data_IF_005005306947
#
_entry.id   IF_005005306947
#
_cell.length_a   1.000
_cell.length_b   1.000
_cell.length_c   1.000
_cell.angle_alpha   90.00
_cell.angle_beta   90.00
_cell.angle_gamma   90.00
#
_symmetry.space_group_name_H-M   'P 1'
#
loop_
_entity.id
_entity.type
_entity.pdbx_description
1 polymer ?
#
# COMPACT_ATOMS: atom_id res chain seq x y z
N UNK A 1 42.31 38.90 29.19
CA UNK A 1 41.75 37.47 28.85
C UNK A 1 40.62 37.84 28.05
N UNK A 2 40.61 36.98 27.10
CA UNK A 2 38.95 36.94 26.00
C UNK A 2 38.82 35.88 26.32
N UNK A 3 37.96 35.60 26.55
CA UNK A 3 36.71 34.05 27.24
C UNK A 3 36.55 32.87 25.53
N UNK A 4 37.50 32.08 26.04
CA UNK A 4 37.03 31.03 24.82
C UNK A 4 35.43 30.54 25.43
N UNK A 5 35.32 30.73 23.92
CA UNK A 5 33.72 29.88 23.62
C UNK A 5 33.17 28.32 24.40
N UNK A 6 32.41 28.26 25.27
CA UNK A 6 32.53 26.82 25.97
C UNK A 6 31.62 26.14 24.71
N UNK A 7 31.96 25.59 23.78
CA UNK A 7 31.12 24.82 23.32
C UNK A 7 30.19 23.52 24.17
N UNK A 8 29.13 24.62 24.28
CA UNK A 8 28.17 23.14 24.34
C UNK A 8 28.12 22.28 23.50
N UNK A 9 28.50 20.96 24.33
CA UNK A 9 28.34 19.67 24.04
C UNK A 9 26.47 19.36 23.61
N UNK A 10 26.30 19.71 22.06
CA UNK A 10 25.14 18.65 22.02
C UNK A 10 24.42 17.60 21.71
N UNK A 11 23.19 18.26 22.33
CA UNK A 11 22.18 16.45 22.75
C UNK A 11 22.65 15.28 22.05
N UNK A 12 23.32 14.52 22.10
CA UNK A 12 23.34 13.80 21.59
C UNK A 12 22.39 12.63 21.32
N UNK A 13 21.56 12.37 20.58
CA UNK A 13 20.20 11.46 20.03
C UNK A 13 20.44 10.37 20.50
N UNK A 14 19.23 9.84 21.63
CA UNK A 14 19.27 8.10 21.97
C UNK A 14 19.51 7.30 20.53
N UNK A 15 19.57 5.96 20.50
CA UNK A 15 19.95 4.76 19.19
C UNK A 15 18.31 5.08 19.16
N UNK A 16 17.17 5.10 19.75
CA UNK A 16 16.10 4.96 19.96
C UNK A 16 15.09 5.88 19.55
N UNK A 17 15.66 7.31 19.70
CA UNK A 17 14.92 8.32 18.97
C UNK A 17 15.62 8.34 17.19
N UNK A 18 16.63 8.22 16.98
CA UNK A 18 17.64 8.06 15.89
C UNK A 18 16.22 6.86 15.30
N UNK A 19 16.42 5.59 15.27
CA UNK A 19 15.59 4.71 14.77
C UNK A 19 14.26 5.06 14.68
N UNK A 20 13.24 5.85 15.49
CA UNK A 20 11.78 6.47 15.68
C UNK A 20 11.68 7.11 14.39
N UNK A 21 12.75 7.73 14.38
CA UNK A 21 13.36 8.73 12.96
C UNK A 21 12.90 8.08 11.78
N UNK A 22 14.21 7.43 11.56
CA UNK A 22 13.99 6.43 10.36
C UNK A 22 12.58 5.72 9.95
N UNK A 23 12.03 4.94 11.15
CA UNK A 23 10.60 4.32 10.85
C UNK A 23 9.85 5.15 10.58
N UNK A 24 9.55 6.56 11.19
CA UNK A 24 8.72 7.68 10.68
C UNK A 24 9.09 7.90 9.29
N UNK A 25 9.77 8.11 8.68
CA UNK A 25 9.97 8.19 6.84
C UNK A 25 10.02 7.48 6.33
N UNK A 26 10.28 5.68 6.71
CA UNK A 26 9.74 4.77 5.85
C UNK A 26 8.70 4.27 6.34
N UNK A 27 7.43 4.27 7.20
CA UNK A 27 6.21 4.60 7.60
C UNK A 27 5.43 4.64 5.91
N UNK A 28 4.63 3.93 5.59
CA UNK A 28 3.79 4.10 4.08
C UNK A 28 2.55 5.36 4.73
N UNK A 29 2.52 6.01 5.50
CA UNK A 29 1.79 6.93 6.16
C UNK A 29 2.52 8.18 5.12
N UNK A 30 4.31 8.41 5.63
CA UNK A 30 5.07 9.44 4.98
C UNK A 30 5.54 9.23 3.93
N UNK A 31 5.97 7.87 3.03
CA UNK A 31 6.58 7.75 1.89
C UNK A 31 5.87 6.28 1.37
N UNK A 32 6.12 6.13 0.27
CA UNK A 32 5.46 4.92 -0.80
C UNK A 32 7.15 4.16 -1.47
N UNK A 33 7.15 2.92 -1.54
CA UNK A 33 8.07 2.16 -2.39
C UNK A 33 8.03 2.37 -4.04
N UNK A 34 9.22 2.83 -4.24
CA UNK A 34 8.75 3.15 -5.91
C UNK A 34 8.93 1.52 -6.74
N UNK A 35 7.77 1.03 -7.02
CA UNK A 35 7.78 0.00 -7.66
C UNK A 35 9.14 -0.74 -9.09
N UNK A 36 9.35 0.51 -9.83
CA UNK A 36 10.03 0.58 -10.71
C UNK A 36 11.40 -0.20 -10.37
N UNK A 37 11.91 -1.17 -11.73
CA UNK A 37 13.38 -2.22 -10.75
C UNK A 37 14.09 -0.62 -11.06
N UNK A 38 14.40 0.33 -11.73
CA UNK A 38 15.37 1.57 -12.04
C UNK A 38 15.27 2.40 -10.91
N UNK A 39 14.21 2.43 -9.65
CA UNK A 39 13.89 2.84 -8.59
C UNK A 39 14.65 2.79 -7.82
N UNK A 40 16.05 2.90 -7.45
CA UNK A 40 17.20 2.58 -6.57
C UNK A 40 18.15 3.85 -6.38
N UNK A 41 18.83 3.70 -4.96
CA UNK A 41 19.55 4.56 -4.84
C UNK A 41 20.65 3.37 -3.98
N UNK A 42 22.10 3.84 -4.59
CA UNK A 42 22.90 3.17 -3.34
C UNK A 42 22.89 3.30 -2.11
N UNK A 43 22.98 2.94 -1.06
CA UNK A 43 23.34 3.63 0.47
C UNK A 43 25.03 2.54 0.89
N UNK A 44 25.86 3.37 1.38
CA UNK A 44 27.08 2.59 2.49
C UNK A 44 26.29 2.52 3.58
N UNK A 45 26.30 1.05 4.25
CA UNK A 45 25.71 0.76 5.21
C UNK A 45 26.88 -0.34 5.73
N UNK A 46 28.10 0.05 6.98
CA UNK A 46 28.92 -0.42 7.66
C UNK A 46 30.09 -0.89 6.31
N UNK A 47 30.26 0.22 6.01
CA UNK A 47 31.20 0.50 4.76
C UNK A 47 31.08 -0.35 3.43
N UNK A 48 29.81 -1.20 3.44
CA UNK A 48 29.19 -2.02 2.09
C UNK A 48 28.31 -0.93 1.08
N UNK A 49 28.66 -1.31 0.31
CA UNK A 49 27.83 -0.74 -0.96
C UNK A 49 26.51 -1.41 -1.12
N UNK A 50 25.34 -0.80 -0.78
CA UNK A 50 23.88 -1.81 -0.39
C UNK A 50 22.81 -1.03 -1.52
N UNK A 51 22.20 -1.87 -2.15
CA UNK A 51 21.45 -1.11 -3.48
C UNK A 51 19.70 -0.95 -3.00
N UNK A 52 19.31 -0.38 -2.27
CA UNK A 52 18.17 0.33 -1.91
C UNK A 52 17.09 0.39 -2.81
N UNK A 53 15.97 -0.15 -2.26
CA UNK A 53 14.75 0.42 -3.18
C UNK A 53 14.21 1.63 -2.94
N UNK A 54 14.36 2.86 -3.71
CA UNK A 54 13.23 4.17 -3.64
C UNK A 54 12.24 4.38 -2.80
N UNK A 55 11.69 4.92 -2.14
CA UNK A 55 10.92 5.73 -1.64
C UNK A 55 10.59 6.79 -1.44
N UNK A 56 9.22 7.37 -1.91
CA UNK A 56 9.11 8.36 -2.62
C UNK A 56 8.54 9.42 -1.44
N UNK A 57 9.10 10.07 -0.07
CA UNK A 57 8.14 11.29 0.17
C UNK A 57 6.88 11.72 -0.40
N UNK A 58 5.64 11.08 0.30
CA UNK A 58 4.33 12.01 0.50
C UNK A 58 4.06 13.13 0.80
N UNK A 59 5.25 14.04 1.41
CA UNK A 59 4.77 15.15 2.05
C UNK A 59 6.08 16.01 2.14
N UNK A 60 6.43 17.47 1.79
CA UNK A 60 7.85 17.61 2.04
C UNK A 60 8.14 17.70 3.49
N UNK A 61 9.44 18.25 3.60
CA UNK A 61 10.33 18.30 4.71
C UNK A 61 9.98 18.79 5.87
N UNK A 62 9.03 20.18 5.68
CA UNK A 62 8.99 20.55 7.03
C UNK A 62 7.24 20.10 7.35
N UNK A 63 6.72 19.70 6.59
CA UNK A 63 5.49 19.09 7.03
C UNK A 63 5.58 17.79 7.98
N UNK A 64 6.25 17.02 6.95
CA UNK A 64 6.86 15.83 7.89
C UNK A 64 7.18 15.82 9.37
N UNK A 65 8.09 16.72 9.47
CA UNK A 65 9.07 17.18 10.49
C UNK A 65 7.60 17.90 11.90
N UNK A 66 6.77 18.44 10.89
CA UNK A 66 5.44 18.79 11.99
C UNK A 66 4.86 17.83 12.76
N UNK A 67 4.34 17.07 11.30
CA UNK A 67 3.87 15.20 11.59
C UNK A 67 4.25 14.80 12.79
N UNK A 68 5.87 14.75 12.90
CA UNK A 68 6.70 14.16 13.55
C UNK A 68 6.10 14.86 14.97
N UNK A 69 6.60 15.83 15.15
CA UNK A 69 6.42 16.11 16.54
C UNK A 69 4.92 16.68 17.04
N UNK A 70 4.16 16.44 16.42
CA UNK A 70 2.41 16.15 16.79
C UNK A 70 2.68 15.55 17.32
N UNK A 71 2.21 15.62 19.34
CA UNK A 71 1.54 15.06 20.45
C UNK A 71 3.10 14.97 20.69
N UNK A 72 4.24 15.33 20.39
CA UNK A 72 5.50 15.47 20.85
C UNK A 72 6.20 16.53 22.10
N UNK A 73 6.06 16.39 23.30
CA UNK A 73 6.28 17.29 24.50
C UNK A 73 7.91 17.40 24.19
N UNK A 74 8.57 17.23 23.50
CA UNK A 74 10.09 16.97 23.55
C UNK A 74 10.86 17.76 22.41
N UNK A 75 11.35 18.77 22.80
CA UNK A 75 11.98 19.87 22.18
C UNK A 75 13.67 18.66 21.33
N UNK A 76 14.04 17.75 22.17
CA UNK A 76 14.88 17.06 21.25
C UNK A 76 15.51 17.01 20.10
N UNK A 77 14.33 17.10 19.30
CA UNK A 77 15.14 17.06 17.86
C UNK A 77 14.61 18.31 16.94
N UNK A 78 15.53 18.63 16.52
CA UNK A 78 15.24 20.25 15.66
C UNK A 78 15.35 19.65 14.14
N UNK A 79 14.90 20.60 13.61
CA UNK A 79 14.46 20.42 12.12
C UNK A 79 15.34 20.04 11.11
N UNK A 80 16.81 20.82 11.17
CA UNK A 80 18.25 20.15 10.52
C UNK A 80 18.25 18.59 10.83
N UNK A 81 18.29 18.43 12.30
CA UNK A 81 18.53 16.88 12.82
C UNK A 81 17.71 16.10 12.42
N UNK A 82 16.24 16.37 12.15
CA UNK A 82 15.37 15.16 11.20
C UNK A 82 15.24 15.14 9.66
N UNK A 83 15.68 16.17 9.33
CA UNK A 83 16.23 16.02 7.90
C UNK A 83 17.59 15.18 7.88
N UNK A 84 18.35 15.56 8.41
CA UNK A 84 20.10 14.78 8.49
C UNK A 84 19.55 13.00 8.80
N UNK A 85 18.72 12.57 9.47
CA UNK A 85 18.77 11.49 9.72
C UNK A 85 17.56 10.64 8.96
N UNK A 86 17.01 11.55 7.77
CA UNK A 86 16.88 11.01 6.50
C UNK A 86 17.35 9.65 5.96
N UNK A 87 16.76 8.35 6.00
CA UNK A 87 17.08 7.38 5.35
C UNK A 87 17.61 7.88 3.83
N UNK A 88 18.79 7.42 3.39
CA UNK A 88 18.79 7.75 1.81
C UNK A 88 18.14 7.19 0.77
N UNK A 89 17.43 6.20 0.70
CA UNK A 89 16.34 5.83 0.39
C UNK A 89 14.94 6.50 0.38
N UNK A 90 14.50 7.23 1.04
CA UNK A 90 13.47 8.37 1.29
C UNK A 90 13.81 9.24 0.76
N UNK A 91 13.39 9.70 -0.68
CA UNK A 91 14.11 10.70 -1.54
C UNK A 91 12.49 11.62 -1.80
N UNK A 92 13.06 13.00 -1.19
CA UNK A 92 12.20 14.08 -1.98
C UNK A 92 11.06 14.55 -2.96
N UNK A 93 9.79 14.22 -3.46
CA UNK A 93 9.87 14.44 -5.06
C UNK A 93 10.78 15.97 -5.06
N UNK A 94 11.01 15.60 -6.18
CA UNK A 94 11.90 17.00 -7.34
C UNK A 94 10.64 17.07 -8.51
N UNK A 95 10.80 18.27 -8.76
CA UNK A 95 10.46 18.40 -10.11
C UNK A 95 10.84 17.30 -11.57
N UNK A 96 10.16 16.65 -12.17
CA UNK A 96 10.20 15.18 -12.69
C UNK A 96 10.52 14.03 -12.07
N UNK A 97 10.34 14.05 -11.07
CA UNK A 97 9.57 12.69 -10.24
C UNK A 97 8.53 11.98 -10.97
N UNK A 98 8.73 10.96 -11.08
CA UNK A 98 7.78 10.16 -11.94
C UNK A 98 6.81 9.56 -10.62
N UNK A 99 5.94 10.09 -10.06
CA UNK A 99 4.88 9.66 -9.18
C UNK A 99 4.20 8.98 -9.93
N UNK A 100 3.91 7.77 -9.71
CA UNK A 100 3.29 6.64 -10.29
C UNK A 100 2.23 5.72 -9.33
N UNK A 101 0.89 5.52 -10.17
CA UNK A 101 0.23 4.62 -9.19
C UNK A 101 -0.81 5.67 -8.08
N UNK A 102 -1.09 7.10 -8.21
CA UNK A 102 -1.65 7.78 -7.42
C UNK A 102 -3.42 7.41 -7.07
N UNK A 103 -3.60 7.05 -5.86
CA UNK A 103 -4.85 7.28 -5.87
C UNK A 103 -5.93 8.42 -6.35
N UNK A 104 -6.99 7.54 -7.49
CA UNK A 104 -7.72 8.66 -8.18
C UNK A 104 -8.57 9.90 -7.36
N UNK A 105 -8.90 8.85 -6.58
CA UNK A 105 -9.32 9.55 -5.48
C UNK A 105 -9.50 10.59 -4.66
N UNK A 106 -8.11 10.60 -3.89
CA UNK A 106 -7.10 11.54 -3.33
C UNK A 106 -6.59 12.86 -4.66
N UNK A 107 -6.13 12.07 -6.02
CA UNK A 107 -5.60 13.06 -6.78
C UNK A 107 -6.44 13.94 -7.66
N UNK A 108 -7.78 13.28 -7.87
CA UNK A 108 -8.70 14.35 -8.43
C UNK A 108 -8.70 15.20 -7.53
N UNK A 109 -9.05 15.09 -6.53
CA UNK A 109 -9.77 16.31 -5.19
C UNK A 109 -8.47 17.48 -5.23
N UNK A 110 -7.11 16.84 -5.51
CA UNK A 110 -5.88 17.67 -5.69
C UNK A 110 -5.73 18.29 -6.50
N UNK A 111 -6.03 17.73 -7.71
CA UNK A 111 -6.12 18.45 -9.48
C UNK A 111 -6.80 19.51 -9.20
N UNK A 112 -8.45 19.88 -8.80
CA UNK A 112 -9.50 20.38 -8.70
C UNK A 112 -8.67 21.58 -7.88
N UNK A 113 -8.46 21.29 -6.41
CA UNK A 113 -7.99 22.37 -5.56
C UNK A 113 -6.50 23.07 -6.17
N UNK A 114 -5.79 22.54 -6.90
CA UNK A 114 -4.50 22.89 -7.54
C UNK A 114 -5.19 24.17 -8.74
N UNK A 115 -6.46 23.68 -9.29
CA UNK A 115 -6.87 24.42 -10.12
C UNK A 115 -7.18 26.17 -10.02
N UNK A 116 -7.85 25.65 -8.93
CA UNK A 116 -8.34 27.37 -8.24
C UNK A 116 -7.09 27.86 -7.21
N UNK A 117 -5.91 27.31 -6.96
CA UNK A 117 -5.18 27.63 -5.87
C UNK A 117 -5.37 28.20 -5.00
N UNK A 118 -5.79 26.66 -4.43
CA UNK A 118 -6.79 26.81 -3.21
C UNK A 118 -6.12 27.92 -2.03
N UNK A 119 -4.80 27.79 -1.51
CA UNK A 119 -4.18 28.05 -0.88
C UNK A 119 -3.94 29.84 -0.87
N UNK A 120 -3.42 30.46 -2.17
CA UNK A 120 -3.67 31.84 -2.78
C UNK A 120 -5.14 31.95 -2.56
N UNK A 121 -6.08 31.25 -3.23
CA UNK A 121 -7.47 31.90 -3.19
C UNK A 121 -8.18 32.83 -1.67
N UNK A 122 -7.33 31.52 -0.84
CA UNK A 122 -8.38 31.59 0.54
C UNK A 122 -7.23 32.10 1.99
N UNK A 123 -5.90 32.82 1.34
CA UNK A 123 -5.09 33.54 2.37
C UNK A 123 -5.57 34.25 3.21
N UNK A 124 -6.52 35.34 2.41
CA UNK A 124 -6.78 36.33 3.42
C UNK A 124 -8.04 35.65 4.75
N UNK A 125 -8.58 34.61 4.53
CA UNK A 125 -9.53 34.01 5.38
C UNK A 125 -8.64 34.07 6.64
N UNK A 126 -9.54 34.19 7.58
CA UNK A 126 -9.14 33.71 8.95
C UNK A 126 -8.29 32.32 9.14
N UNK A 127 -8.83 31.52 8.96
CA UNK A 127 -8.64 30.10 8.90
C UNK A 127 -8.77 30.13 7.56
N UNK A 128 -6.76 29.93 6.96
CA UNK A 128 -6.81 29.53 5.08
C UNK A 128 -6.42 28.17 5.24
N UNK A 129 -7.41 27.36 3.66
CA UNK A 129 -7.80 26.16 3.10
C UNK A 129 -6.36 25.81 2.35
N UNK A 130 -5.77 25.47 2.99
CA UNK A 130 -4.22 25.18 2.12
C UNK A 130 -4.28 23.99 1.32
N UNK A 131 -5.38 22.59 1.84
CA UNK A 131 -5.60 21.48 0.76
C UNK A 131 -6.98 20.97 0.84
N UNK A 132 -7.14 19.39 0.87
CA UNK A 132 -7.90 18.67 0.87
C UNK A 132 -8.52 18.53 2.23
N UNK A 133 -7.67 18.41 3.11
CA UNK A 133 -7.78 18.45 4.24
C UNK A 133 -8.26 19.41 5.18
N UNK A 134 -8.16 20.51 4.94
CA UNK A 134 -8.24 21.77 5.12
C UNK A 134 -9.74 21.95 5.08
N UNK A 135 -10.25 21.28 3.83
CA UNK A 135 -11.34 21.44 3.36
C UNK A 135 -12.15 20.38 3.97
N UNK A 136 -12.22 19.18 4.54
CA UNK A 136 -12.24 18.00 5.20
C UNK A 136 -12.80 18.45 6.42
N UNK A 137 -12.02 19.35 7.17
CA UNK A 137 -12.17 19.99 7.88
C UNK A 137 -13.13 20.79 8.21
N UNK A 138 -13.39 22.02 7.24
CA UNK A 138 -14.65 22.53 7.03
C UNK A 138 -16.13 21.94 7.24
N UNK A 139 -15.73 21.09 6.64
CA UNK A 139 -17.42 19.99 6.41
C UNK A 139 -17.57 18.95 7.54
N UNK A 140 -16.53 19.00 8.33
CA UNK A 140 -16.70 18.32 9.58
C UNK A 140 -16.84 18.36 10.86
N UNK A 141 -17.20 18.16 11.90
CA UNK A 141 -17.32 18.70 13.79
C UNK A 141 -15.79 18.66 13.85
N UNK A 142 -15.67 19.84 14.83
CA UNK A 142 -14.31 19.34 15.24
C UNK A 142 -13.74 18.73 15.63
N UNK A 143 -14.66 17.81 16.31
CA UNK A 143 -14.07 17.02 16.79
C UNK A 143 -15.14 15.58 16.25
N UNK A 144 -14.36 15.31 15.01
CA UNK A 144 -14.69 13.76 14.47
C UNK A 144 -15.15 12.81 14.41
N UNK A 145 -16.66 11.93 14.72
CA UNK A 145 -16.75 11.05 14.77
C UNK A 145 -16.50 9.62 13.72
N UNK A 146 -16.29 8.35 14.18
CA UNK A 146 -16.53 7.58 12.86
C UNK A 146 -17.91 8.17 11.57
N UNK A 147 -18.91 8.42 11.92
CA UNK A 147 -20.07 8.59 11.38
C UNK A 147 -20.08 9.66 10.54
N UNK A 148 -18.47 11.15 10.99
CA UNK A 148 -18.49 12.14 10.34
C UNK A 148 -17.62 12.28 9.31
N UNK A 149 -16.91 11.05 9.30
CA UNK A 149 -15.99 10.28 8.00
C UNK A 149 -16.97 9.63 7.07
N UNK A 150 -18.10 8.84 7.53
CA UNK A 150 -18.48 8.12 6.81
C UNK A 150 -19.63 9.35 5.80
N UNK A 151 -19.89 10.46 6.71
CA UNK A 151 -20.89 11.34 6.24
C UNK A 151 -22.56 10.90 6.14
N UNK A 152 -22.30 10.21 7.22
CA UNK A 152 -23.56 9.81 8.27
C UNK A 152 -23.88 10.68 9.32
N UNK A 153 -23.38 11.94 9.61
CA UNK A 153 -23.44 12.83 11.01
C UNK A 153 -24.55 13.81 10.64
N UNK A 154 -25.50 13.84 11.48
CA UNK A 154 -26.24 15.39 10.85
C UNK A 154 -25.77 16.39 11.53
N UNK A 155 -24.94 16.24 12.23
CA UNK A 155 -24.21 17.65 13.11
C UNK A 155 -23.03 18.30 12.21
N UNK A 156 -22.55 17.92 11.15
CA UNK A 156 -21.47 18.16 10.52
C UNK A 156 -21.74 19.27 10.15
N UNK A 157 -21.26 20.93 9.94
CA UNK A 157 -21.35 21.57 9.11
C UNK A 157 -22.21 21.19 7.44
N UNK A 158 -22.76 21.69 7.11
CA UNK A 158 -23.37 21.99 5.99
C UNK A 158 -21.87 22.06 4.94
N UNK A 159 -21.93 21.12 3.87
CA UNK A 159 -21.14 21.22 2.49
C UNK A 159 -21.34 22.58 2.18
N UNK A 160 -22.41 23.12 1.87
CA UNK A 160 -22.85 24.27 1.10
C UNK A 160 -22.26 25.67 2.17
N UNK A 161 -21.38 25.22 3.22
CA UNK A 161 -20.51 26.57 3.89
C UNK A 161 -19.50 26.46 2.81
N UNK A 162 -18.87 25.54 2.72
CA UNK A 162 -17.68 25.23 1.75
C UNK A 162 -17.51 25.96 0.76
N UNK A 163 -19.06 25.86 -0.01
CA UNK A 163 -19.81 26.14 -1.37
C UNK A 163 -19.39 27.61 -1.13
N UNK A 164 -20.27 28.13 -0.45
CA UNK A 164 -20.43 29.67 -0.42
C UNK A 164 -19.24 30.37 0.06
N UNK A 165 -17.98 30.15 0.79
CA UNK A 165 -17.16 30.44 0.91
C UNK A 165 -16.21 30.61 -0.67
N UNK A 166 -16.27 29.06 -1.31
CA UNK A 166 -15.80 29.32 -2.49
C UNK A 166 -16.07 30.06 -3.62
N UNK A 167 -17.23 30.02 -3.94
CA UNK A 167 -18.19 31.07 -4.70
C UNK A 167 -18.02 32.34 -4.56
N UNK A 168 -18.28 32.76 -3.13
CA UNK A 168 -17.72 34.31 -3.07
C UNK A 168 -16.47 34.41 -3.60
N UNK A 169 -15.30 33.98 -3.04
CA UNK A 169 -13.78 34.19 -3.92
C UNK A 169 -13.84 34.14 -4.96
N UNK A 170 -14.45 33.00 -5.71
CA UNK A 170 -14.23 33.02 -7.10
C UNK A 170 -14.93 34.05 -7.90
N UNK A 171 -15.94 34.53 -7.09
CA UNK A 171 -16.72 35.53 -7.92
C UNK A 171 -16.05 37.07 -7.97
N UNK A 172 -15.75 37.14 -6.36
CA UNK A 172 -14.35 38.60 -5.98
C UNK A 172 -13.65 38.33 -6.90
N UNK A 173 -12.88 37.33 -7.71
CA UNK A 173 -11.77 37.55 -8.65
C UNK A 173 -12.42 37.70 -9.70
N UNK A 174 -13.37 37.31 -10.06
CA UNK A 174 -14.05 37.09 -11.48
C UNK A 174 -14.01 35.45 -12.47
N UNK A 175 -13.92 34.94 -11.64
CA UNK A 175 -13.75 33.63 -12.38
C UNK A 175 -14.77 33.11 -12.60
N UNK A 176 -15.42 33.08 -13.86
CA UNK A 176 -17.02 32.28 -14.09
C UNK A 176 -16.53 31.30 -14.35
N UNK A 177 -15.49 30.47 -14.58
CA UNK A 177 -15.11 28.96 -15.08
C UNK A 177 -13.38 28.38 -15.22
N UNK A 178 -13.56 27.22 -14.77
CA UNK A 178 -12.05 26.54 -13.61
C UNK A 178 -11.93 25.32 -14.75
N UNK A 179 -10.79 25.68 -15.37
CA UNK A 179 -9.83 24.77 -16.40
C UNK A 179 -9.17 23.56 -14.92
N UNK A 180 -9.52 22.56 -15.41
CA UNK A 180 -8.52 21.72 -14.07
C UNK A 180 -8.23 20.42 -15.27
N UNK A 181 -7.70 19.58 -14.75
CA UNK A 181 -7.25 18.46 -14.75
C UNK A 181 -7.92 17.06 -14.12
N UNK A 182 -8.27 16.31 -14.35
CA UNK A 182 -9.24 14.85 -13.73
C UNK A 182 -8.86 13.20 -14.29
N UNK A 183 -8.38 12.71 -13.22
CA UNK A 183 -8.59 11.00 -13.93
C UNK A 183 -9.70 10.48 -13.88
N UNK A 184 -9.61 10.28 -15.04
CA UNK A 184 -10.86 9.17 -15.57
C UNK A 184 -10.65 7.48 -15.87
N UNK A 185 -11.26 7.13 -15.24
CA UNK A 185 -11.48 5.30 -15.10
C UNK A 185 -12.26 4.92 -15.54
N UNK A 186 -12.15 4.28 -16.51
CA UNK A 186 -12.87 3.14 -16.93
C UNK A 186 -11.85 1.58 -17.00
N UNK A 187 -11.58 1.00 -18.03
CA UNK A 187 -10.96 -0.26 -18.10
C UNK A 187 -9.55 0.53 -18.41
N UNK A 188 -9.38 1.70 -18.53
CA UNK A 188 -7.89 2.03 -18.58
C UNK A 188 -8.25 3.71 -17.46
N UNK A 189 -7.07 4.01 -16.96
CA UNK A 189 -7.06 5.44 -16.79
C UNK A 189 -6.52 6.47 -17.41
N UNK A 190 -7.21 7.68 -17.04
CA UNK A 190 -6.84 8.32 -18.63
C UNK A 190 -7.23 10.16 -18.10
N UNK A 191 -5.54 10.80 -17.83
CA UNK A 191 -6.02 12.33 -17.70
C UNK A 191 -6.35 12.86 -18.82
N UNK A 192 -7.42 13.05 -18.24
CA UNK A 192 -8.90 14.05 -18.50
C UNK A 192 -8.40 15.99 -18.63
N UNK A 193 -8.15 16.90 -19.53
CA UNK A 193 -8.43 18.24 -18.81
C UNK A 193 -10.11 19.13 -19.55
N UNK A 194 -10.97 19.54 -18.20
CA UNK A 194 -12.01 19.85 -18.19
C UNK A 194 -11.93 21.40 -17.87
N UNK A 195 -13.18 22.25 -18.63
CA UNK A 195 -13.52 23.38 -17.87
C UNK A 195 -14.71 23.58 -18.18
N UNK A 196 -15.13 23.85 -16.65
CA UNK A 196 -16.77 23.91 -16.06
C UNK A 196 -16.58 25.13 -15.84
N UNK A 197 -18.02 25.62 -15.96
CA UNK A 197 -18.54 26.66 -15.16
C UNK A 197 -18.38 26.64 -13.60
N UNK A 198 -18.62 27.68 -12.79
CA UNK A 198 -17.83 27.86 -11.18
C UNK A 198 -18.64 27.29 -10.58
N UNK A 199 -19.61 27.64 -10.32
CA UNK A 199 -20.91 26.60 -9.79
C UNK A 199 -20.88 25.12 -9.79
N UNK A 200 -21.02 24.79 -11.34
CA UNK A 200 -20.52 23.19 -11.83
C UNK A 200 -19.60 22.72 -11.17
N UNK A 201 -18.43 23.33 -11.56
CA UNK A 201 -17.29 22.71 -11.07
C UNK A 201 -16.91 22.56 -9.05
N UNK A 202 -17.54 23.84 -8.33
CA UNK A 202 -17.93 23.26 -6.66
C UNK A 202 -18.35 22.31 -6.50
N UNK A 203 -19.76 22.23 -7.65
CA UNK A 203 -20.83 20.94 -7.27
C UNK A 203 -20.07 19.84 -7.33
N UNK A 204 -18.90 19.50 -8.18
CA UNK A 204 -18.37 18.46 -8.59
C UNK A 204 -17.19 18.43 -7.30
N UNK A 205 -16.27 19.47 -7.28
CA UNK A 205 -15.74 19.31 -5.95
C UNK A 205 -16.14 18.74 -4.56
N UNK A 206 -17.41 19.35 -4.21
CA UNK A 206 -18.15 18.94 -3.21
C UNK A 206 -17.99 17.16 -3.35
N UNK A 207 -18.93 16.59 -4.10
CA UNK A 207 -19.21 15.58 -5.08
C UNK A 207 -17.36 14.32 -4.93
N UNK A 208 -16.33 15.27 -5.13
CA UNK A 208 -15.45 14.67 -4.79
C UNK A 208 -14.58 14.34 -3.49
N UNK A 209 -15.17 15.33 -2.85
CA UNK A 209 -14.94 15.24 -1.05
C UNK A 209 -15.79 14.95 -0.31
N UNK A 210 -16.68 14.09 -0.63
CA UNK A 210 -17.68 13.11 0.00
C UNK A 210 -16.99 11.58 -0.66
N UNK A 211 -16.67 11.74 -1.70
CA UNK A 211 -16.51 10.35 -1.79
C UNK A 211 -14.70 10.30 -0.78
N UNK A 212 -13.82 10.97 -0.86
CA UNK A 212 -12.69 11.48 -0.47
C UNK A 212 -12.87 10.79 1.36
N UNK A 213 -14.01 11.78 2.05
CA UNK A 213 -14.19 11.71 3.48
C UNK A 213 -13.97 10.36 3.61
N UNK A 214 -14.75 8.92 3.70
CA UNK A 214 -14.56 8.15 3.90
C UNK A 214 -12.96 7.17 3.69
N UNK A 215 -12.90 7.38 1.99
CA UNK A 215 -12.08 6.82 1.88
C UNK A 215 -10.50 6.54 2.47
N UNK A 216 -10.01 8.20 2.82
CA UNK A 216 -9.20 8.93 3.47
C UNK A 216 -9.21 8.28 4.82
N UNK A 217 -10.66 8.39 5.71
CA UNK A 217 -10.58 7.39 6.95
C UNK A 217 -9.97 6.09 7.01
N UNK A 218 -10.53 5.49 6.17
CA UNK A 218 -10.21 3.84 6.03
C UNK A 218 -8.84 4.04 5.65
N UNK A 219 -8.79 4.23 4.49
CA UNK A 219 -6.87 4.37 4.44
C UNK A 219 -5.86 4.60 5.63
N UNK A 220 -6.38 5.38 6.13
CA UNK A 220 -5.46 5.57 7.63
C UNK A 220 -5.62 4.71 8.60
N UNK A 221 -7.14 4.30 9.12
CA UNK A 221 -7.51 3.44 9.68
C UNK A 221 -6.78 1.84 9.41
N UNK A 222 -6.88 1.78 8.30
CA UNK A 222 -5.89 0.25 7.88
C UNK A 222 -4.80 0.03 8.03
N UNK A 223 -3.61 1.38 7.60
CA UNK A 223 -2.27 1.56 8.29
C UNK A 223 -2.34 1.58 9.52
N UNK A 224 -3.46 2.30 10.47
CA UNK A 224 -2.72 2.10 11.60
C UNK A 224 -3.10 0.95 12.40
N UNK A 225 -3.89 0.00 12.14
CA UNK A 225 -4.36 -1.28 12.24
C UNK A 225 -3.31 -2.16 12.21
N UNK A 226 -2.66 -2.10 10.75
CA UNK A 226 -1.55 -2.61 10.73
C UNK A 226 -0.56 -2.78 11.31
N UNK A 227 0.43 -1.42 11.57
CA UNK A 227 0.57 -1.18 12.20
C UNK A 227 0.90 -1.47 13.57
N UNK A 228 -0.16 -1.59 14.61
CA UNK A 228 -0.88 -1.61 15.64
C UNK A 228 -0.40 -2.99 15.71
N UNK A 229 -0.83 -3.87 14.83
CA UNK A 229 -1.07 -5.30 14.58
C UNK A 229 0.51 -6.16 14.53
N UNK A 230 1.32 -5.46 14.16
CA UNK A 230 2.73 -5.33 13.47
C UNK A 230 3.47 -5.67 15.22
N UNK A 231 3.00 -4.41 15.74
CA UNK A 231 3.64 -4.29 17.38
C UNK A 231 3.01 -5.20 18.37
N UNK A 232 1.79 -5.20 18.32
CA UNK A 232 1.47 -6.49 19.32
C UNK A 232 1.34 -7.78 18.77
N UNK A 233 2.10 -8.20 17.81
CA UNK A 233 1.92 -9.43 16.99
C UNK A 233 2.50 -10.77 18.20
N UNK A 234 1.82 -11.94 18.52
CA UNK A 234 2.01 -12.66 19.20
C UNK A 234 2.95 -13.73 18.64
N UNK A 235 3.93 -14.91 19.64
CA UNK A 235 4.64 -15.71 18.83
C UNK A 235 4.46 -17.06 17.74
N UNK A 236 2.96 -17.29 18.42
CA UNK A 236 1.83 -17.70 17.39
C UNK A 236 1.34 -17.43 16.38
N UNK A 237 1.91 -16.01 16.03
CA UNK A 237 0.71 -15.20 15.19
C UNK A 237 1.45 -15.13 13.94
N UNK A 238 1.46 -14.91 12.47
CA UNK A 238 2.31 -14.27 11.58
C UNK A 238 1.41 -13.17 10.83
N UNK A 239 1.71 -12.07 10.39
CA UNK A 239 1.26 -11.12 9.48
C UNK A 239 1.43 -11.83 8.02
N UNK A 240 0.99 -12.01 7.04
CA UNK A 240 1.01 -11.96 5.45
C UNK A 240 0.73 -10.90 4.82
N UNK A 241 1.86 -10.37 4.04
CA UNK A 241 0.96 -9.31 3.10
C UNK A 241 1.22 -10.42 1.63
N UNK A 242 0.56 -10.03 0.55
CA UNK A 242 0.30 -11.13 -0.22
C UNK A 242 0.31 -10.28 -2.10
N UNK A 243 1.39 -10.18 -2.83
CA UNK A 243 0.72 -9.22 -4.23
C UNK A 243 0.84 -9.94 -4.94
N UNK A 244 0.70 -9.87 -6.23
CA UNK A 244 0.74 -10.42 -7.64
C UNK A 244 1.34 -9.28 -8.17
N UNK A 245 2.96 -9.57 -8.66
CA UNK A 245 3.95 -8.72 -9.41
C UNK A 245 3.17 -8.94 -10.77
N UNK A 246 3.75 -7.70 -11.59
CA UNK A 246 3.75 -8.09 -13.48
C UNK A 246 4.24 -8.87 -13.49
N UNK A 247 4.49 -9.94 -14.18
CA UNK A 247 4.91 -10.96 -15.13
C UNK A 247 5.95 -10.47 -15.50
N UNK A 248 7.10 -11.66 -14.95
CA UNK A 248 8.41 -11.79 -15.91
C UNK A 248 8.17 -12.10 -17.17
N UNK A 249 8.22 -11.23 -18.14
CA UNK A 249 8.53 -11.63 -19.95
C UNK A 249 10.07 -11.70 -19.36
N UNK A 250 10.33 -12.74 -20.65
CA UNK A 250 11.93 -13.71 -20.48
C UNK A 250 12.25 -12.56 -21.55
N UNK A 251 13.45 -12.03 -21.14
CA UNK A 251 14.85 -11.36 -21.93
C UNK A 251 16.02 -12.02 -22.31
N UNK A 252 16.67 -11.74 -23.50
CA UNK A 252 17.88 -12.54 -23.39
C UNK A 252 19.15 -11.62 -24.36
N UNK A 253 20.04 -11.66 -24.13
CA UNK A 253 21.42 -11.43 -24.53
C UNK A 253 21.47 -11.48 -26.08
N UNK A 254 21.46 -10.35 -26.81
CA UNK A 254 21.61 -10.33 -28.64
C UNK A 254 20.00 -11.50 -29.09
N UNK A 255 19.27 -10.57 -28.64
CA UNK A 255 18.03 -11.38 -28.87
C UNK A 255 17.59 -10.96 -30.66
N UNK A 256 17.48 -12.13 -30.99
CA UNK A 256 17.31 -11.78 -32.52
C UNK A 256 15.93 -10.58 -32.12
N UNK A 257 15.43 -10.06 -33.34
CA UNK A 257 14.63 -8.76 -33.48
C UNK A 257 13.17 -9.75 -33.44
N UNK A 258 13.03 -10.37 -34.24
CA UNK A 258 11.64 -11.36 -33.94
C UNK A 258 11.06 -11.47 -32.36
N UNK A 259 12.15 -11.99 -31.37
CA UNK A 259 11.98 -12.01 -29.92
C UNK A 259 11.51 -10.96 -29.15
N UNK A 260 11.15 -9.72 -29.91
CA UNK A 260 10.37 -8.89 -29.10
C UNK A 260 9.04 -8.95 -29.29
N UNK A 261 8.51 -9.83 -30.14
CA UNK A 261 7.10 -10.58 -30.23
C UNK A 261 6.92 -11.82 -29.36
N UNK A 262 7.81 -12.09 -28.74
CA UNK A 262 7.41 -13.34 -27.83
C UNK A 262 6.44 -12.62 -26.08
N UNK A 263 5.81 -13.69 -26.33
CA UNK A 263 4.97 -13.19 -25.28
C UNK A 263 5.01 -14.27 -23.69
N UNK A 264 5.91 -14.91 -23.81
CA UNK A 264 6.45 -15.98 -22.77
C UNK A 264 6.84 -15.12 -21.65
N UNK A 265 5.81 -15.68 -20.45
CA UNK A 265 6.18 -14.95 -18.88
C UNK A 265 6.47 -16.25 -18.08
N UNK A 266 6.95 -15.46 -16.95
CA UNK A 266 6.66 -15.91 -15.53
C UNK A 266 5.75 -15.64 -14.73
N UNK A 267 4.57 -16.33 -13.87
CA UNK A 267 3.81 -15.38 -13.37
C UNK A 267 5.13 -15.08 -11.66
N UNK A 268 5.12 -14.27 -10.98
CA UNK A 268 5.78 -13.45 -9.59
C UNK A 268 4.65 -13.27 -9.04
N UNK A 269 4.66 -14.23 -8.18
CA UNK A 269 3.55 -13.49 -6.57
C UNK A 269 4.44 -13.43 -5.83
N UNK A 270 4.51 -12.05 -4.66
CA UNK A 270 5.55 -11.44 -3.72
C UNK A 270 4.94 -11.93 -2.64
N UNK A 271 5.61 -11.86 -1.91
CA UNK A 271 5.04 -12.30 -0.37
C UNK A 271 6.03 -11.71 0.75
N UNK A 272 5.67 -11.11 2.12
CA UNK A 272 6.58 -10.47 3.12
C UNK A 272 6.00 -11.06 4.58
N UNK A 273 6.17 -11.82 4.92
CA UNK A 273 5.60 -12.04 6.07
C UNK A 273 6.21 -11.87 7.26
N UNK A 274 5.78 -11.26 8.09
CA UNK A 274 6.27 -10.68 9.37
C UNK A 274 5.63 -11.96 10.80
N UNK A 275 7.07 -12.09 11.68
CA UNK A 275 6.63 -13.02 12.48
C UNK A 275 7.58 -12.70 14.44
N UNK A 276 6.87 -12.60 15.21
CA UNK A 276 7.62 -12.49 16.32
C UNK A 276 9.06 -13.74 16.46
N UNK A 277 10.35 -12.83 17.36
CA UNK A 277 11.23 -13.43 17.59
C UNK A 277 12.03 -12.24 18.80
N UNK A 278 11.26 -13.19 19.85
CA UNK A 278 11.66 -12.63 21.31
C UNK A 278 11.09 -11.41 21.44
N UNK A 279 12.03 -10.13 21.65
CA UNK A 279 11.15 -8.91 21.74
C UNK A 279 10.82 -8.27 20.69
N UNK A 280 11.83 -8.51 19.44
CA UNK A 280 11.55 -8.41 18.19
C UNK A 280 10.40 -8.92 16.99
N UNK A 281 9.93 -7.74 16.07
CA UNK A 281 9.41 -8.13 14.93
C UNK A 281 10.31 -8.31 13.71
N UNK A 282 10.25 -9.43 13.00
CA UNK A 282 11.36 -9.99 12.12
C UNK A 282 10.20 -10.06 11.14
N UNK A 283 11.02 -9.76 9.50
CA UNK A 283 10.04 -10.37 8.45
C UNK A 283 11.13 -11.33 7.57
N UNK A 284 10.31 -11.92 6.35
CA UNK A 284 11.19 -12.71 5.63
C UNK A 284 10.25 -12.48 4.66
N UNK A 285 10.92 -12.22 3.15
CA UNK A 285 10.48 -11.95 2.03
C UNK A 285 10.53 -13.15 0.82
N UNK A 286 9.32 -13.38 0.33
CA UNK A 286 9.33 -14.56 -0.31
C UNK A 286 8.87 -14.42 -2.07
N UNK A 287 9.25 -15.19 -2.68
CA UNK A 287 8.73 -15.16 -4.04
C UNK A 287 8.68 -16.39 -5.04
N UNK A 288 7.00 -16.07 -5.13
CA UNK A 288 6.73 -17.66 -5.43
C UNK A 288 6.47 -17.42 -7.07
N UNK A 289 7.06 -18.42 -7.62
CA UNK A 289 7.33 -18.06 -9.40
C UNK A 289 6.32 -19.65 -10.00
N UNK A 290 5.87 -19.45 -10.99
CA UNK A 290 4.91 -20.32 -11.77
C UNK A 290 4.89 -20.15 -13.44
N UNK A 291 4.63 -21.42 -13.98
CA UNK A 291 4.41 -21.39 -15.54
C UNK A 291 3.09 -21.08 -15.72
N UNK A 292 2.18 -21.12 -14.53
CA UNK A 292 0.79 -20.89 -14.53
C UNK A 292 0.33 -19.21 -14.87
N UNK A 293 0.06 -18.57 -15.86
CA UNK A 293 -0.54 -17.32 -15.83
C UNK A 293 -1.69 -16.83 -15.28
N UNK A 294 -2.64 -17.85 -14.21
CA UNK A 294 -3.81 -17.90 -13.69
C UNK A 294 -3.73 -16.91 -12.49
N UNK A 295 -4.41 -15.49 -12.64
CA UNK A 295 -4.33 -14.63 -11.08
C UNK A 295 -5.35 -14.70 -10.73
N UNK A 296 -5.80 -15.98 -10.14
CA UNK A 296 -7.28 -15.78 -9.72
C UNK A 296 -7.38 -16.75 -7.77
N UNK A 297 -8.11 -17.01 -7.49
CA UNK A 297 -8.25 -17.74 -6.24
C UNK A 297 -7.44 -18.89 -5.96
N UNK A 298 -7.73 -19.69 -7.32
CA UNK A 298 -7.24 -20.97 -6.99
C UNK A 298 -5.61 -21.10 -7.10
N UNK A 299 -5.17 -19.81 -7.62
CA UNK A 299 -3.15 -20.24 -7.45
C UNK A 299 -2.78 -19.17 -5.97
N UNK A 300 -3.59 -18.21 -5.50
CA UNK A 300 -3.80 -17.66 -4.01
C UNK A 300 -3.72 -18.83 -2.97
N UNK A 301 -4.82 -19.91 -3.29
CA UNK A 301 -4.90 -20.80 -2.33
C UNK A 301 -3.11 -22.00 -2.82
N UNK A 302 -3.07 -22.13 -3.58
CA UNK A 302 -1.96 -22.81 -4.24
C UNK A 302 -0.59 -22.21 -2.92
N UNK A 303 -0.19 -21.46 -3.57
CA UNK A 303 0.40 -20.21 -3.14
C UNK A 303 1.00 -20.57 -1.39
N UNK A 304 -0.71 -20.16 -1.21
CA UNK A 304 -0.75 -20.50 0.70
C UNK A 304 -0.20 -21.36 1.25
N UNK A 305 -1.00 -22.74 0.45
CA UNK A 305 -0.40 -24.28 0.94
C UNK A 305 1.01 -24.04 1.04
N UNK A 306 1.89 -23.92 0.08
CA UNK A 306 3.01 -24.19 0.18
C UNK A 306 4.05 -23.08 1.16
N UNK A 307 3.30 -21.56 1.08
CA UNK A 307 4.18 -20.88 1.88
C UNK A 307 3.52 -21.48 3.42
N UNK A 308 2.50 -21.99 3.86
CA UNK A 308 2.08 -22.14 5.16
C UNK A 308 3.00 -23.26 5.56
N UNK A 309 3.05 -24.03 4.72
CA UNK A 309 3.86 -25.55 4.99
C UNK A 309 5.35 -24.93 5.58
N UNK A 310 6.03 -24.41 4.60
CA UNK A 310 7.23 -23.88 4.75
C UNK A 310 7.55 -22.81 6.13
N UNK A 311 6.60 -22.40 6.20
CA UNK A 311 6.43 -21.63 7.66
C UNK A 311 5.91 -22.17 9.02
N UNK A 312 5.30 -23.28 9.15
CA UNK A 312 5.22 -24.37 9.92
C UNK A 312 6.57 -25.06 10.25
N UNK A 313 6.88 -25.40 9.08
CA UNK A 313 8.29 -25.90 9.81
C UNK A 313 9.78 -25.22 10.52
N UNK A 314 9.31 -23.41 9.96
CA UNK A 314 10.77 -22.94 11.18
C UNK A 314 10.13 -22.20 12.06
N UNK A 315 7.90 -22.35 12.09
CA UNK A 315 7.35 -21.54 13.10
C UNK A 315 6.22 -22.53 13.96
N UNK A 316 6.07 -22.08 15.32
CA UNK A 316 5.27 -22.91 15.75
C UNK A 316 3.93 -21.90 15.65
N UNK A 317 3.08 -21.65 14.45
CA UNK A 317 2.27 -20.55 13.97
C UNK A 317 0.73 -21.26 14.27
N UNK A 318 0.02 -20.69 14.91
CA UNK A 318 -1.90 -21.30 14.87
C UNK A 318 -2.77 -19.93 14.44
N UNK A 319 -2.07 -18.78 14.25
CA UNK A 319 -2.78 -18.10 13.35
C UNK A 319 -2.03 -17.12 12.56
N UNK A 320 -3.29 -17.10 11.30
CA UNK A 320 -2.59 -15.90 9.86
C UNK A 320 -3.17 -14.57 10.04
N UNK A 321 -2.71 -13.43 9.65
CA UNK A 321 -3.39 -12.69 9.44
C UNK A 321 -2.90 -12.05 8.25
N UNK A 322 -3.87 -12.21 7.17
CA UNK A 322 -3.71 -11.79 6.04
C UNK A 322 -3.71 -10.23 5.48
N UNK A 323 -3.03 -9.50 4.64
CA UNK A 323 -3.08 -8.21 4.23
C UNK A 323 -2.93 -8.02 3.27
N UNK A 324 -3.97 -7.97 2.05
CA UNK A 324 -4.20 -8.07 0.73
C UNK A 324 -4.85 -6.68 0.21
N UNK A 325 -4.09 -6.27 -1.14
CA UNK A 325 -5.39 -5.04 -1.68
C UNK A 325 -6.44 -5.95 -1.95
N UNK A 326 -7.29 -4.71 -2.36
CA UNK A 326 -8.94 -5.29 -2.84
C UNK A 326 -9.30 -5.87 -4.10
N UNK A 327 -8.15 -6.66 -4.89
CA UNK A 327 -8.56 -6.91 -6.46
C UNK A 327 -9.52 -8.07 -6.16
N UNK A 328 -10.45 -8.02 -6.86
CA UNK A 328 -11.69 -8.94 -7.22
C UNK A 328 -11.23 -10.11 -7.37
N UNK A 329 -10.40 -10.46 -8.50
CA UNK A 329 -9.99 -11.32 -9.13
C UNK A 329 -9.53 -12.86 -7.80
N UNK A 330 -8.54 -12.43 -7.70
CA UNK A 330 -7.94 -13.06 -6.51
C UNK A 330 -8.36 -12.92 -4.80
N UNK A 331 -8.55 -11.45 -4.17
CA UNK A 331 -8.26 -11.61 -2.98
C UNK A 331 -9.54 -11.22 -2.12
N UNK A 332 -10.42 -10.34 -3.30
CA UNK A 332 -11.37 -10.04 -2.41
C UNK A 332 -13.12 -10.09 -3.48
N UNK A 333 -13.42 -11.40 -3.01
CA UNK A 333 -14.28 -12.26 -3.58
C UNK A 333 -14.72 -13.28 -3.11
N UNK A 334 -16.21 -13.58 -2.94
CA UNK A 334 -16.62 -15.21 -2.27
C UNK A 334 -15.92 -15.88 -2.55
N UNK A 335 -15.11 -16.26 -3.51
CA UNK A 335 -14.50 -17.90 -3.55
C UNK A 335 -13.31 -17.34 -2.31
N UNK A 336 -12.67 -16.04 -2.31
CA UNK A 336 -11.51 -16.50 -1.22
C UNK A 336 -12.23 -15.92 0.08
N UNK A 337 -13.56 -15.87 0.69
CA UNK A 337 -14.17 -15.75 2.19
C UNK A 337 -14.47 -17.47 2.28
N UNK A 338 -14.81 -17.73 1.13
CA UNK A 338 -15.41 -19.32 1.66
C UNK A 338 -13.85 -20.19 1.40
N UNK A 339 -12.53 -19.60 1.04
CA UNK A 339 -11.30 -20.98 1.53
C UNK A 339 -10.92 -19.98 2.83
N UNK A 340 -10.84 -18.83 3.16
CA UNK A 340 -10.54 -18.58 4.85
C UNK A 340 -11.71 -18.93 5.81
N UNK A 341 -13.23 -19.15 5.27
CA UNK A 341 -14.05 -20.08 6.35
C UNK A 341 -12.98 -21.70 6.69
N UNK A 342 -12.72 -22.23 5.71
CA UNK A 342 -12.05 -23.75 5.91
C UNK A 342 -10.72 -23.59 6.27
N UNK A 343 -9.79 -22.51 6.07
CA UNK A 343 -8.53 -22.18 6.19
C UNK A 343 -8.09 -23.29 7.76
N UNK A 344 -8.90 -23.38 8.48
CA UNK A 344 -8.12 -24.41 9.70
C UNK A 344 -8.25 -25.66 9.46
N UNK A 345 -9.22 -26.15 8.83
CA UNK A 345 -9.89 -27.27 7.75
C UNK A 345 -8.46 -27.54 7.12
N UNK A 346 -8.08 -27.08 6.61
CA UNK A 346 -7.03 -26.93 5.22
C UNK A 346 -5.78 -26.73 5.62
N UNK A 347 -5.17 -26.82 6.58
CA UNK A 347 -3.69 -25.84 6.98
C UNK A 347 -3.72 -25.88 8.40
N UNK A 348 -4.92 -26.47 8.94
CA UNK A 348 -4.27 -26.69 10.52
C UNK A 348 -4.28 -25.31 11.35
N UNK A 349 -4.27 -24.51 10.75
CA UNK A 349 -3.97 -22.80 11.21
C UNK A 349 -5.01 -21.78 10.98
N UNK A 350 -5.58 -21.28 11.63
CA UNK A 350 -6.46 -20.13 11.95
C UNK A 350 -6.36 -19.22 11.59
N UNK A 351 -6.85 -18.37 10.54
CA UNK A 351 -6.66 -17.09 9.52
C UNK A 351 -7.65 -15.94 9.55
N UNK A 352 -7.35 -14.72 9.61
CA UNK A 352 -8.16 -13.52 9.40
C UNK A 352 -7.54 -12.95 8.39
N UNK A 353 -8.44 -12.38 7.36
CA UNK A 353 -8.15 -11.22 5.93
C UNK A 353 -8.67 -9.78 6.34
N UNK A 354 -7.64 -9.17 6.05
CA UNK A 354 -7.44 -7.59 6.01
C UNK A 354 -7.08 -6.93 4.78
N UNK A 355 -7.84 -5.86 4.47
CA UNK A 355 -7.50 -5.35 3.48
C UNK A 355 -7.24 -4.09 3.22
N UNK A 356 -6.46 -3.75 2.15
CA UNK A 356 -5.65 -2.76 2.34
C UNK A 356 -7.19 -1.28 1.13
N UNK A 357 -6.93 -0.22 1.92
CA UNK A 357 -7.90 0.81 0.74
C UNK A 357 -7.28 0.77 -0.52
N UNK A 358 -8.16 0.83 -1.90
CA UNK A 358 -8.11 0.86 -2.80
C UNK A 358 -6.62 2.19 -3.25
N UNK A 359 -6.00 1.40 -4.28
CA UNK A 359 -5.13 2.51 -3.94
C UNK A 359 -3.86 2.59 -3.06
N UNK A 360 -3.96 2.03 -2.01
CA UNK A 360 -3.19 2.57 -0.68
C UNK A 360 -2.57 1.21 -0.19
N UNK A 361 -2.63 0.07 -0.71
CA UNK A 361 -2.10 -1.52 -0.50
C UNK A 361 -0.46 -1.58 -1.54
N UNK A 362 0.13 -0.40 -1.39
CA UNK A 362 1.66 -0.73 -2.43
C UNK A 362 2.68 -0.82 -0.91
N UNK A 363 3.31 -1.82 -0.90
CA UNK A 363 4.03 -2.19 0.47
C UNK A 363 5.21 -3.01 -0.27
N UNK A 364 5.59 -3.84 1.10
CA UNK A 364 6.93 -4.53 0.90
C UNK A 364 6.72 -5.53 -0.15
N UNK A 365 5.98 -6.23 -0.61
CA UNK A 365 5.69 -6.59 -1.44
C UNK A 365 6.24 -6.27 -2.87
N UNK A 366 5.99 -4.97 -3.20
CA UNK A 366 6.55 -4.12 -4.79
C UNK A 366 7.95 -4.16 -4.34
N UNK A 367 8.04 -4.14 -3.43
CA UNK A 367 9.89 -3.76 -2.70
C UNK A 367 10.50 -4.86 -3.80
N UNK A 368 10.36 -6.13 -3.15
CA UNK A 368 10.73 -7.58 -3.12
C UNK A 368 10.11 -7.86 -4.90
N UNK A 369 9.40 -7.45 -5.48
CA UNK A 369 8.90 -7.73 -7.12
C UNK A 369 9.81 -7.35 -7.42
N UNK A 370 10.01 -5.82 -7.50
CA UNK A 370 11.12 -4.70 -8.47
C UNK A 370 12.61 -5.25 -8.14
N UNK A 371 12.60 -5.79 -6.81
CA UNK A 371 14.56 -6.19 -6.30
C UNK A 371 14.29 -7.48 -7.41
N UNK A 372 13.75 -8.60 -6.82
CA UNK A 372 13.50 -9.82 -7.53
C UNK A 372 13.32 -9.60 -9.51
N UNK A 373 12.94 -8.88 -10.37
CA UNK A 373 12.93 -8.70 -11.32
C UNK A 373 14.46 -7.85 -11.91
N UNK A 374 14.69 -7.54 -11.54
CA UNK A 374 15.88 -6.19 -11.64
C UNK A 374 17.10 -7.36 -11.84
N UNK A 375 17.19 -7.92 -10.41
CA UNK A 375 18.05 -9.20 -10.61
C UNK A 375 17.95 -10.14 -11.68
N UNK A 376 16.90 -10.46 -11.84
CA UNK A 376 16.09 -11.50 -13.18
C UNK A 376 16.92 -10.69 -14.32
N UNK A 377 16.80 -9.69 -15.04
CA UNK A 377 17.17 -9.02 -16.06
C UNK A 377 18.48 -8.94 -16.03
N UNK A 378 19.08 -8.52 -15.01
CA UNK A 378 20.79 -8.38 -14.64
C UNK A 378 20.98 -9.71 -15.65
N UNK A 379 21.08 -11.22 -14.32
CA UNK A 379 21.50 -11.98 -14.98
C UNK A 379 21.42 -12.55 -16.39
N UNK A 380 19.55 -12.81 -16.85
CA UNK A 380 19.57 -12.74 -18.22
C UNK A 380 20.08 -12.07 -19.45
N UNK A 381 20.58 -10.57 -18.85
CA UNK A 381 21.47 -10.29 -20.17
C UNK A 381 23.27 -10.39 -19.38
N UNK A 382 23.35 -10.65 -18.52
CA UNK A 382 24.42 -11.13 -18.78
C UNK A 382 24.79 -12.70 -18.91
N UNK A 383 24.09 -13.63 -19.18
CA UNK A 383 23.95 -14.82 -19.45
C UNK A 383 24.67 -15.39 -20.93
N UNK A 384 25.33 -15.83 -21.22
CA UNK A 384 25.34 -16.45 -22.69
C UNK A 384 24.35 -17.37 -23.15
N UNK A 385 24.15 -17.41 -24.66
CA UNK A 385 22.86 -18.00 -24.93
C UNK A 385 22.66 -19.57 -24.52
N UNK A 386 23.50 -19.94 -24.65
CA UNK A 386 23.84 -21.58 -24.07
C UNK A 386 23.16 -21.63 -22.45
N UNK A 387 22.61 -20.42 -21.68
CA UNK A 387 22.60 -20.31 -20.19
C UNK A 387 21.32 -19.17 -20.42
N UNK A 388 20.51 -19.10 -21.31
CA UNK A 388 19.76 -18.16 -21.41
C UNK A 388 18.67 -18.36 -20.47
N UNK A 389 17.64 -17.58 -19.55
CA UNK A 389 16.90 -17.61 -18.76
C UNK A 389 15.39 -17.65 -19.40
N UNK A 390 15.03 -18.38 -20.32
CA UNK A 390 13.76 -18.58 -21.12
C UNK A 390 12.04 -19.41 -20.76
N UNK A 391 12.55 -20.06 -19.25
CA UNK A 391 11.65 -20.80 -19.16
C UNK A 391 11.11 -20.16 -17.51
N UNK A 392 9.46 -20.56 -16.75
CA UNK A 392 9.63 -20.35 -15.50
C UNK A 392 11.09 -21.17 -14.07
N UNK A 393 10.77 -22.58 -15.22
CA UNK A 393 11.72 -23.35 -14.34
C UNK A 393 13.18 -22.72 -14.41
N UNK A 394 13.79 -22.56 -15.28
CA UNK A 394 14.73 -22.12 -15.83
C UNK A 394 15.23 -20.57 -14.65
N UNK A 395 14.35 -20.12 -14.38
CA UNK A 395 14.03 -18.59 -13.99
C UNK A 395 14.07 -18.94 -12.02
N UNK A 396 13.52 -20.30 -11.80
CA UNK A 396 13.31 -20.76 -10.56
C UNK A 396 14.83 -21.27 -10.41
N UNK A 397 15.62 -22.22 -10.99
CA UNK A 397 16.57 -22.61 -10.88
C UNK A 397 17.78 -21.85 -10.46
N UNK A 398 17.46 -20.92 -11.23
CA UNK A 398 18.40 -19.45 -11.48
C UNK A 398 18.69 -18.90 -9.53
N UNK A 399 16.95 -18.52 -9.08
CA UNK A 399 16.98 -17.97 -8.17
C UNK A 399 17.09 -18.77 -6.42
N UNK A 400 17.53 -20.06 -7.05
CA UNK A 400 17.23 -20.65 -5.53
C UNK A 400 18.89 -20.53 -4.84
N UNK A 401 19.78 -19.74 -5.27
CA UNK A 401 20.94 -19.62 -4.99
C UNK A 401 21.39 -18.02 -4.45
N UNK A 402 20.07 -16.72 -5.58
CA UNK A 402 20.48 -15.99 -5.80
C UNK A 402 20.74 -14.91 -5.03
N UNK A 403 19.84 -15.52 -3.65
CA UNK A 403 19.10 -14.21 -2.48
C UNK A 403 19.48 -15.08 -1.41
N UNK A 404 20.20 -14.07 -0.51
CA UNK A 404 20.32 -14.54 1.13
C UNK A 404 19.28 -14.25 2.14
N UNK A 405 18.25 -13.83 1.40
CA UNK A 405 17.24 -12.86 2.16
C UNK A 405 15.82 -12.92 1.07
N UNK A 406 16.10 -13.85 0.53
CA UNK A 406 14.53 -13.87 -0.15
C UNK A 406 14.29 -15.70 -0.79
N UNK A 407 13.52 -16.26 0.19
CA UNK A 407 13.60 -17.54 0.07
C UNK A 407 12.11 -17.70 -1.67
N UNK A 408 12.65 -18.56 -1.75
CA UNK A 408 12.12 -18.76 -3.35
C UNK A 408 11.07 -20.28 -3.57
N UNK A 409 10.38 -20.51 -4.09
CA UNK A 409 9.55 -21.62 -4.69
C UNK A 409 8.95 -21.39 -5.86
N UNK A 410 8.30 -22.81 -6.33
CA UNK A 410 7.82 -22.79 -7.29
C UNK A 410 7.13 -23.65 -7.10
N UNK A 411 5.56 -23.18 -8.10
CA UNK A 411 4.45 -24.00 -8.40
C UNK A 411 4.15 -24.22 -9.78
N UNK A 412 3.74 -25.59 -10.16
CA UNK A 412 3.28 -25.91 -11.67
C UNK A 412 2.23 -25.44 -11.91
N UNK A 413 1.34 -25.35 -13.19
CA UNK A 413 0.78 -25.53 -14.24
C UNK A 413 -0.11 -26.76 -13.63
N UNK A 414 0.00 -27.46 -13.47
CA UNK A 414 -0.49 -29.12 -12.60
C UNK A 414 -0.82 -28.96 -11.65
N UNK A 415 0.01 -28.47 -10.55
CA UNK A 415 -0.83 -28.28 -9.13
C UNK A 415 -1.83 -27.00 -9.33
N UNK A 416 -1.80 -26.34 -9.64
CA UNK A 416 -3.05 -25.02 -10.13
C UNK A 416 -4.13 -26.03 -10.94
N UNK A 417 -4.11 -27.07 -11.85
CA UNK A 417 -5.23 -27.61 -12.29
C UNK A 417 -5.67 -28.72 -11.53
N UNK A 418 -4.66 -29.31 -10.55
CA UNK A 418 -5.62 -30.37 -9.89
C UNK A 418 -6.24 -29.65 -8.08
N UNK A 419 -5.80 -28.17 -7.98
CA UNK A 419 -6.33 -27.30 -6.98
C UNK A 419 -7.49 -26.68 -7.70
N UNK A 420 -7.69 -26.27 -8.99
CA UNK A 420 -8.52 -25.76 -9.41
C UNK A 420 -10.05 -26.72 -9.31
N UNK A 421 -9.51 -27.89 -9.57
CA UNK A 421 -10.24 -29.31 -9.94
C UNK A 421 -10.96 -29.76 -8.20
N UNK A 422 -10.17 -29.47 -7.55
CA UNK A 422 -10.63 -29.65 -6.30
C UNK A 422 -11.62 -28.70 -5.57
N UNK A 423 -11.52 -27.38 -6.23
CA UNK A 423 -12.43 -26.11 -5.61
C UNK A 423 -13.46 -25.77 -6.34
N UNK A 424 -13.91 -27.09 -7.31
CA UNK A 424 -15.34 -27.18 -8.39
C UNK A 424 -16.52 -26.90 -7.58
N UNK A 425 -16.83 -27.90 -6.45
CA UNK A 425 -17.69 -28.10 -5.36
C UNK A 425 -17.38 -26.72 -4.16
N UNK A 426 -16.43 -26.26 -3.39
CA UNK A 426 -16.40 -25.23 -2.66
C UNK A 426 -16.98 -23.91 -3.96
N UNK A 427 -16.49 -23.56 -4.53
CA UNK A 427 -16.62 -22.34 -5.15
C UNK A 427 -18.27 -22.22 -5.95
N UNK A 428 -18.62 -23.74 -6.93
CA UNK A 428 -19.99 -23.43 -6.70
C UNK A 428 -21.00 -23.29 -5.43
N UNK A 429 -20.09 -23.73 -3.82
CA UNK A 429 -21.47 -23.82 -3.20
C UNK A 429 -21.36 -22.52 -2.41
N UNK A 430 -20.51 -21.76 -2.66
CA UNK A 430 -20.06 -20.33 -1.81
C UNK A 430 -21.27 -19.39 -2.15
N UNK A 431 -21.29 -18.80 -1.38
CA UNK A 431 -22.76 -17.85 -1.14
C UNK A 431 -21.96 -16.03 -1.66
N UNK A 432 -22.92 -15.26 -1.73
CA UNK A 432 -22.55 -13.63 -2.22
C UNK A 432 -22.09 -13.41 -0.55
N UNK A 433 -21.10 -12.80 -0.66
CA UNK A 433 -20.87 -12.42 0.74
C UNK A 433 -21.42 -10.29 0.69
N UNK A 434 -22.18 -10.07 1.65
CA UNK A 434 -23.23 -9.13 1.61
C UNK A 434 -21.58 -7.89 1.85
N UNK A 435 -22.01 -6.70 1.09
CA UNK A 435 -20.61 -5.80 1.16
C UNK A 435 -19.32 -6.19 0.97
N UNK A 436 -19.07 -7.03 0.57
CA UNK A 436 -17.89 -7.39 0.72
C UNK A 436 -16.79 -6.22 0.01
N UNK A 437 -16.84 -5.70 -1.13
CA UNK A 437 -16.68 -4.23 -1.34
C UNK A 437 -16.13 -3.38 -0.73
N UNK A 438 -17.14 -3.15 0.26
CA UNK A 438 -17.10 -2.08 0.87
C UNK A 438 -16.65 -2.41 2.47
N UNK A 439 -16.05 -3.59 2.72
CA UNK A 439 -15.97 -4.10 3.82
C UNK A 439 -14.34 -4.51 3.74
N UNK A 440 -13.19 -4.30 4.74
CA UNK A 440 -11.90 -4.10 5.02
C UNK A 440 -11.09 -5.34 5.58
N UNK A 441 -12.22 -6.00 6.77
CA UNK A 441 -11.68 -7.02 7.60
C UNK A 441 -12.97 -8.29 7.70
N UNK A 442 -12.73 -9.56 7.39
CA UNK A 442 -13.23 -10.38 7.18
C UNK A 442 -12.65 -11.76 8.62
N UNK A 443 -13.49 -12.22 9.70
CA UNK A 443 -12.46 -13.02 10.63
C UNK A 443 -14.16 -14.06 10.77
N UNK A 444 -13.23 -15.07 10.14
CA UNK A 444 -14.05 -16.35 10.38
C UNK A 444 -14.22 -17.04 12.06
N UNK A 445 -15.24 -16.85 12.80
CA UNK A 445 -15.90 -17.72 13.96
C UNK A 445 -15.82 -19.42 14.21
N UNK A 446 -16.29 -19.76 13.13
CA UNK A 446 -16.03 -21.28 12.96
C UNK A 446 -16.34 -21.55 11.25
N UNK A 447 -16.26 -22.76 10.95
CA UNK A 447 -16.93 -23.18 9.72
C UNK A 447 -17.66 -22.61 8.62
N UNK A 448 -18.27 -21.99 9.19
CA UNK A 448 -19.49 -21.36 8.19
C UNK A 448 -19.78 -20.14 8.51
N UNK A 449 -18.94 -19.09 9.65
CA UNK A 449 -19.62 -17.85 10.49
C UNK A 449 -18.11 -17.06 10.17
N UNK A 450 -18.67 -15.82 9.51
CA UNK A 450 -18.05 -15.14 9.25
C UNK A 450 -18.41 -13.30 9.72
N UNK A 451 -17.30 -12.59 10.53
CA UNK A 451 -17.84 -11.91 10.99
C UNK A 451 -17.14 -10.52 9.77
N UNK A 452 -17.70 -9.59 9.39
CA UNK A 452 -17.62 -8.44 8.36
C UNK A 452 -17.38 -7.68 9.19
N UNK A 453 -16.33 -6.63 8.85
CA UNK A 453 -16.38 -4.88 9.36
C UNK A 453 -16.05 -4.11 7.93
N UNK A 454 -16.12 -2.87 8.00
CA UNK A 454 -16.38 -1.86 7.27
C UNK A 454 -14.61 -1.67 7.12
N UNK A 455 -14.35 -1.54 8.54
CA UNK A 455 -12.56 -1.28 8.63
C UNK A 455 -12.20 -2.03 9.71
N UNK A 456 -11.17 -2.50 9.85
CA UNK A 456 -10.36 -3.63 10.94
C UNK A 456 -10.52 -3.36 12.24
N UNK A 457 -10.25 -2.02 12.60
CA UNK A 457 -10.51 -1.85 13.81
C UNK A 457 -11.80 -1.35 14.26
N UNK A 458 -12.86 -1.37 13.11
CA UNK A 458 -14.25 -1.27 13.73
C UNK A 458 -14.58 -1.89 14.62
N UNK A 459 -15.61 -1.56 15.54
CA UNK A 459 -16.66 -1.90 17.04
C UNK A 459 -17.81 -2.66 16.02
N UNK A 460 -18.45 -1.75 15.40
CA UNK A 460 -19.87 -2.63 14.54
C UNK A 460 -18.92 -3.19 13.74
N UNK A 461 -20.23 -4.41 13.65
CA UNK A 461 -19.92 -5.46 12.85
C UNK A 461 -20.99 -6.01 12.00
N UNK A 462 -20.70 -6.95 10.75
CA UNK A 462 -21.76 -7.87 10.53
C UNK A 462 -21.68 -9.20 10.69
N UNK A 463 -22.67 -10.26 11.11
CA UNK A 463 -22.08 -11.37 11.58
C UNK A 463 -22.68 -12.15 10.15
N UNK A 464 -22.32 -13.33 9.41
CA UNK A 464 -22.57 -13.65 8.19
C UNK A 464 -22.67 -15.12 8.11
N UNK A 465 -23.76 -15.69 8.46
CA UNK A 465 -23.73 -17.42 8.21
C UNK A 465 -23.70 -17.81 6.71
N UNK A 466 -22.54 -19.10 6.44
CA UNK A 466 -23.18 -19.33 5.48
C UNK A 466 -24.04 -20.66 5.69
N UNK A 467 -24.87 -20.35 5.06
CA UNK A 467 -26.23 -21.96 5.05
C UNK A 467 -25.82 -22.72 3.67
#
# INVERSE_FOLDING_TARGET
MLASPILKAGKCLSEDTVQEIKDFYQSDENSRIMAGMKDTVTAVIDGQKVKKQKRLLLFNLNDLYINFKEGKNDDIVGFSTFAKLRPVNCIPGKSGTHSVCVCTIHQNCKLMLDAINISRLTHQLQTPINDYKDCLKVVMCNNPSVKCHFNECSECPDEQNLVDILDKLLSDKLITSVLFSTWKTNDRATLCTQKLPADEFLTELCSKLKQLNPHNFIAKEQTNYMTKRKDTLRDDEIIVELDFAENYAFIVQEAAQAFHFNNDQCTIHTIVYYYRSGAEVKHQSVVALSDCLSHDTTAVYVIQKILLQRVQEKHNVKKVIYFTDGAKQHFKNRYQMANLLCHEQDFGIKAEWHFHATAHGKGACDGVGAAFKREATRASLQAPASRAILTSKSLFDWAQNRFDNIDVFFYSKEMYKKAAAHFNRRFKSAPAIPNIQKSHSFVPLDGKTLIIKTFSSSENNTIFTCR
#
